data_IF_354432175853
#
_entry.id   IF_354432175853
#
_cell.length_a   1.000
_cell.length_b   1.000
_cell.length_c   1.000
_cell.angle_alpha   90.00
_cell.angle_beta   90.00
_cell.angle_gamma   90.00
#
_symmetry.space_group_name_H-M   'P 1'
#
loop_
_entity.id
_entity.type
_entity.pdbx_description
1 polymer ?
#
# COMPACT_ATOMS: atom_id res chain seq x y z
N UNK A 1 13.82 22.36 -4.40
CA UNK A 1 12.69 20.72 -4.73
C UNK A 1 13.22 19.95 -6.12
N UNK A 2 13.35 18.45 -5.29
CA UNK A 2 13.62 17.72 -6.49
C UNK A 2 12.41 17.43 -7.20
N UNK A 3 12.63 17.23 -8.85
CA UNK A 3 11.39 17.20 -9.63
C UNK A 3 10.14 16.24 -8.97
N UNK A 4 10.45 15.42 -8.17
CA UNK A 4 9.41 14.27 -8.13
C UNK A 4 8.52 13.92 -6.96
N UNK A 5 8.87 15.77 -6.22
CA UNK A 5 7.94 15.45 -4.83
C UNK A 5 6.55 16.04 -5.55
N UNK A 6 5.93 15.48 -5.73
CA UNK A 6 4.90 16.36 -6.40
C UNK A 6 3.19 15.73 -5.86
N UNK A 7 3.19 15.43 -4.88
CA UNK A 7 1.93 14.75 -4.18
C UNK A 7 2.04 14.96 -2.99
N UNK A 8 1.08 16.03 -2.15
CA UNK A 8 0.71 15.91 -1.01
C UNK A 8 0.50 14.25 -0.06
N UNK A 9 0.83 14.65 1.24
CA UNK A 9 0.74 13.27 2.29
C UNK A 9 -0.93 12.80 2.42
N UNK A 10 -1.61 13.92 2.21
CA UNK A 10 -3.03 13.46 2.35
C UNK A 10 -3.81 12.64 0.99
N UNK A 11 -3.29 13.76 0.13
CA UNK A 11 -3.43 13.02 -1.39
C UNK A 11 -3.02 11.44 -1.34
N UNK A 12 -1.35 10.93 -0.76
CA UNK A 12 -0.81 9.88 -0.77
C UNK A 12 -1.69 8.76 -0.24
N UNK A 13 -2.35 9.31 1.07
CA UNK A 13 -3.26 8.44 2.13
C UNK A 13 -4.83 8.36 1.19
N UNK A 14 -5.08 9.08 1.03
CA UNK A 14 -6.34 8.85 -0.25
C UNK A 14 -6.25 7.70 -0.71
N UNK A 15 -4.49 7.54 -1.75
CA UNK A 15 -4.29 6.73 -3.34
C UNK A 15 -4.01 5.22 -2.69
N UNK A 16 -3.55 5.29 -0.89
CA UNK A 16 -2.85 3.98 -0.55
C UNK A 16 -4.36 3.45 0.14
N UNK A 17 -5.67 4.47 0.45
CA UNK A 17 -6.97 3.84 0.48
C UNK A 17 -7.34 2.99 -0.57
N UNK A 18 -7.01 3.47 -1.70
CA UNK A 18 -7.60 3.59 -2.87
C UNK A 18 -7.11 1.89 -3.33
N UNK A 19 -5.97 1.45 -2.84
CA UNK A 19 -4.84 0.80 -3.18
C UNK A 19 -5.37 -0.28 -2.13
N UNK A 20 -5.34 -0.22 -1.11
CA UNK A 20 -5.81 -1.12 0.16
C UNK A 20 -7.08 -1.91 -0.34
N UNK A 21 -7.91 -0.76 -0.44
CA UNK A 21 -9.82 -1.29 -0.95
C UNK A 21 -9.57 -2.14 -1.83
N UNK A 22 -8.09 -1.74 -2.82
CA UNK A 22 -8.28 -2.42 -4.68
C UNK A 22 -7.96 -3.78 -3.75
N UNK A 23 -6.88 -3.81 -3.13
CA UNK A 23 -5.96 -5.23 -3.05
C UNK A 23 -7.01 -6.16 -2.43
N UNK A 24 -7.77 -5.66 -1.43
CA UNK A 24 -8.85 -6.78 -0.25
C UNK A 24 -10.34 -6.91 -1.23
N UNK A 25 -10.37 -6.34 -2.33
CA UNK A 25 -11.30 -6.54 -3.37
C UNK A 25 -10.50 -7.44 -4.19
N UNK A 26 -9.91 -7.64 -4.59
CA UNK A 26 -9.04 -8.17 -5.94
C UNK A 26 -9.25 -10.17 -5.98
N UNK A 27 -8.99 -10.51 -4.83
CA UNK A 27 -9.58 -11.90 -4.48
C UNK A 27 -10.97 -12.38 -4.61
N UNK A 28 -11.77 -11.62 -4.65
CA UNK A 28 -12.88 -11.94 -4.71
C UNK A 28 -13.44 -11.76 -6.74
N UNK A 29 -13.11 -10.43 -6.87
CA UNK A 29 -13.30 -9.97 -8.54
C UNK A 29 -12.65 -10.86 -8.90
N UNK A 30 -11.64 -11.16 -9.07
CA UNK A 30 -10.40 -11.92 -10.06
C UNK A 30 -10.64 -13.50 -9.58
N UNK A 31 -11.02 -13.89 -8.53
CA UNK A 31 -11.42 -15.21 -8.01
C UNK A 31 -9.81 -16.21 -7.66
N UNK A 32 -9.35 -15.50 -6.66
CA UNK A 32 -7.98 -15.46 -6.57
C UNK A 32 -7.77 -17.39 -5.24
N UNK A 33 -7.24 -18.23 -5.29
CA UNK A 33 -6.91 -19.15 -3.98
C UNK A 33 -6.77 -18.37 -3.04
N UNK A 34 -7.40 -19.63 -1.57
CA UNK A 34 -7.69 -18.99 -0.18
C UNK A 34 -6.17 -18.59 0.20
N UNK A 35 -4.67 -19.18 0.09
CA UNK A 35 -3.77 -18.40 0.68
C UNK A 35 -3.71 -17.05 -0.49
N UNK A 36 -3.84 -16.79 -1.65
CA UNK A 36 -3.59 -15.07 -1.73
C UNK A 36 -4.92 -14.20 -1.37
N UNK A 37 -6.32 -15.18 -1.50
CA UNK A 37 -7.10 -14.46 -0.59
C UNK A 37 -6.56 -13.34 0.54
N UNK A 38 -5.99 -14.13 1.55
CA UNK A 38 -5.79 -14.22 2.59
C UNK A 38 -4.80 -13.22 2.98
N UNK A 39 -3.71 -13.40 2.01
CA UNK A 39 -2.64 -12.48 2.14
C UNK A 39 -3.22 -11.19 1.30
N UNK A 40 -3.90 -11.07 0.46
CA UNK A 40 -3.84 -9.64 -0.22
C UNK A 40 -5.09 -9.35 0.82
N UNK A 41 -6.11 -9.76 1.48
CA UNK A 41 -7.10 -9.30 2.59
C UNK A 41 -6.05 -8.77 3.31
N UNK A 42 -5.11 -9.03 3.97
CA UNK A 42 -4.60 -8.83 5.25
C UNK A 42 -3.42 -7.59 4.66
N UNK A 43 -2.72 -7.87 4.05
CA UNK A 43 -2.16 -6.79 3.33
C UNK A 43 -2.73 -5.30 3.11
N UNK A 44 -3.87 -6.18 2.34
CA UNK A 44 -5.10 -4.44 1.78
C UNK A 44 -5.25 -3.68 3.42
N UNK A 45 -5.79 -4.72 4.01
CA UNK A 45 -6.45 -4.06 5.12
C UNK A 45 -5.49 -3.25 6.12
N UNK A 46 -4.19 -3.64 6.22
CA UNK A 46 -2.80 -2.80 6.83
C UNK A 46 -2.66 -1.61 5.68
N UNK A 47 -2.98 -1.58 4.94
CA UNK A 47 -2.62 -0.28 3.88
C UNK A 47 -3.83 0.58 4.57
N UNK A 48 -5.11 -0.06 4.10
CA UNK A 48 -6.44 1.27 4.79
C UNK A 48 -6.05 1.42 5.62
N UNK A 49 -5.71 0.65 7.05
CA UNK A 49 -5.15 1.28 8.10
C UNK A 49 -4.29 2.50 8.76
N UNK A 50 -3.23 2.24 7.76
CA UNK A 50 -2.14 3.16 8.03
C UNK A 50 -2.62 4.23 7.28
N UNK A 51 -3.43 4.25 5.89
CA UNK A 51 -4.12 5.53 4.69
C UNK A 51 -5.15 6.12 6.11
N UNK A 52 -5.91 5.29 6.89
CA UNK A 52 -7.21 6.23 7.77
C UNK A 52 -6.36 6.89 8.94
N UNK A 53 -5.12 6.40 9.19
CA UNK A 53 -4.28 7.02 10.22
C UNK A 53 -3.76 8.21 10.13
N UNK A 54 -3.62 8.85 8.88
CA UNK A 54 -3.04 9.79 8.36
C UNK A 54 -4.87 10.69 8.21
N UNK A 55 -5.62 10.81 8.43
CA UNK A 55 -6.99 11.58 8.39
C UNK A 55 -6.85 12.50 9.28
N UNK A 56 -7.11 13.61 9.20
CA UNK A 56 -7.07 14.71 10.14
C UNK A 56 -7.57 13.97 10.94
N UNK A 57 -8.87 13.85 11.64
CA UNK A 57 -9.86 13.41 12.53
C UNK A 57 -9.11 12.44 13.46
N UNK A 58 -8.24 11.28 12.52
CA UNK A 58 -6.96 10.27 13.57
C UNK A 58 -6.05 11.17 14.81
N UNK A 59 -5.60 12.59 14.57
CA UNK A 59 -5.28 12.93 15.55
C UNK A 59 -3.26 13.71 14.98
N UNK A 60 -2.46 13.82 15.39
CA UNK A 60 -1.18 14.17 14.53
C UNK A 60 -0.37 13.09 14.69
N UNK A 61 -1.05 12.07 14.03
CA UNK A 61 0.24 11.15 13.29
C UNK A 61 1.26 11.94 12.95
N UNK A 62 2.27 11.08 13.41
CA UNK A 62 3.56 11.20 13.12
C UNK A 62 4.22 10.76 11.70
N UNK A 63 4.36 11.67 11.07
CA UNK A 63 4.86 12.15 9.62
C UNK A 63 5.72 11.10 9.52
N UNK A 64 7.00 10.90 10.12
CA UNK A 64 8.26 9.91 10.38
C UNK A 64 7.35 8.87 10.56
N UNK A 65 6.67 8.28 11.02
CA UNK A 65 5.97 6.81 11.32
C UNK A 65 5.25 6.52 10.13
N UNK A 66 4.74 7.76 9.67
CA UNK A 66 3.93 6.98 8.11
C UNK A 66 4.95 6.78 6.88
N UNK A 67 6.00 7.80 6.93
CA UNK A 67 7.11 7.65 6.36
C UNK A 67 7.84 6.22 6.31
N UNK A 68 8.12 5.59 7.65
CA UNK A 68 8.72 4.26 8.17
C UNK A 68 7.91 3.04 7.89
N UNK A 69 6.33 3.29 7.83
CA UNK A 69 5.79 2.26 7.94
C UNK A 69 5.52 2.24 5.82
N UNK A 70 5.29 3.23 5.19
CA UNK A 70 5.13 3.22 3.42
C UNK A 70 6.79 2.38 3.34
N UNK A 71 7.56 2.35 3.78
CA UNK A 71 9.05 1.76 3.50
C UNK A 71 8.89 0.24 3.57
N UNK A 72 8.05 -0.34 4.81
CA UNK A 72 8.10 -1.21 5.30
C UNK A 72 7.30 -2.38 4.47
N UNK A 73 5.75 -1.67 3.99
CA UNK A 73 4.82 -1.73 3.64
C UNK A 73 5.36 -2.51 1.89
N UNK A 74 6.14 -0.92 1.07
CA UNK A 74 6.67 -1.57 -0.30
C UNK A 74 7.74 -2.97 -0.01
N UNK A 75 8.48 -2.92 0.73
CA UNK A 75 8.80 -4.29 0.81
C UNK A 75 8.64 -5.33 1.54
N UNK A 76 7.42 -5.66 2.06
CA UNK A 76 6.43 -6.35 2.41
C UNK A 76 5.48 -6.73 1.34
N UNK A 77 5.13 -6.31 0.48
CA UNK A 77 4.42 -5.70 -0.70
C UNK A 77 5.09 -6.92 -1.45
N UNK A 78 6.85 -6.43 -1.89
CA UNK A 78 7.84 -7.15 -2.57
C UNK A 78 7.84 -8.99 -2.16
N UNK A 79 8.37 -8.71 -1.11
CA UNK A 79 8.24 -10.13 -0.62
C UNK A 79 7.13 -11.16 -0.73
N UNK A 80 6.13 -10.65 -0.16
CA UNK A 80 4.72 -11.10 -0.22
C UNK A 80 4.76 -11.43 -1.78
N UNK A 81 4.69 -10.65 -2.85
CA UNK A 81 4.59 -11.11 -4.29
C UNK A 81 5.39 -12.23 -4.72
N UNK A 82 6.89 -12.50 -3.85
CA UNK A 82 7.85 -13.58 -4.54
C UNK A 82 7.04 -14.60 -3.73
N UNK A 83 6.61 -14.52 -2.38
CA UNK A 83 6.49 -15.53 -1.90
C UNK A 83 5.25 -16.10 -2.29
N UNK A 84 4.00 -15.70 -2.70
CA UNK A 84 3.02 -15.88 -3.48
C UNK A 84 3.20 -16.72 -5.12
N UNK A 85 4.06 -15.96 -5.65
CA UNK A 85 4.70 -16.34 -7.54
C UNK A 85 5.70 -17.98 -6.77
N UNK A 86 6.31 -18.16 -5.49
CA UNK A 86 6.83 -19.38 -5.41
C UNK A 86 5.66 -20.69 -5.13
N UNK A 87 4.99 -19.77 -3.86
CA UNK A 87 3.37 -20.97 -3.90
C UNK A 87 2.69 -21.39 -4.96
N UNK A 88 2.90 -21.20 -6.17
CA UNK A 88 2.25 -21.22 -7.49
C UNK A 88 0.95 -20.10 -7.33
N UNK A 89 0.58 -18.86 -7.07
CA UNK A 89 -0.42 -18.24 -6.51
C UNK A 89 -0.31 -16.91 -7.37
N UNK A 90 -0.38 -17.39 -8.72
CA UNK A 90 0.31 -16.17 -9.79
C UNK A 90 -0.72 -14.65 -9.67
N UNK A 91 -1.72 -15.27 -9.58
CA UNK A 91 -2.56 -14.16 -9.54
C UNK A 91 -2.50 -12.79 -8.44
N UNK A 92 -2.04 -13.74 -7.25
CA UNK A 92 -1.60 -13.18 -6.03
C UNK A 92 -0.60 -12.46 -5.96
N UNK A 93 0.04 -12.93 -6.72
CA UNK A 93 1.95 -12.54 -6.54
C UNK A 93 1.83 -11.47 -7.43
N UNK A 94 1.04 -11.35 -8.86
CA UNK A 94 0.86 -10.49 -9.73
C UNK A 94 -0.02 -8.95 -9.07
N UNK A 95 -0.66 -9.23 -8.28
CA UNK A 95 -1.45 -8.03 -7.62
C UNK A 95 -0.36 -7.30 -6.35
N UNK A 96 -0.11 -7.99 -5.48
CA UNK A 96 1.39 -7.34 -4.61
C UNK A 96 1.86 -7.12 -5.49
N UNK A 97 2.60 -7.45 -6.59
CA UNK A 97 3.69 -6.99 -7.24
C UNK A 97 3.31 -5.40 -8.08
N UNK A 98 2.29 -5.61 -8.29
CA UNK A 98 1.60 -4.03 -8.95
C UNK A 98 1.19 -3.09 -7.79
N UNK A 99 0.46 -3.36 -6.54
CA UNK A 99 0.92 -2.84 -5.29
C UNK A 99 1.83 -2.41 -5.13
N UNK A 100 2.69 -3.22 -4.85
CA UNK A 100 4.43 -3.16 -4.51
C UNK A 100 5.01 -1.80 -5.87
N UNK A 101 4.36 -1.59 -6.94
CA UNK A 101 4.94 -0.90 -7.81
C UNK A 101 4.43 0.57 -7.75
N UNK A 102 2.93 0.12 -7.54
CA UNK A 102 2.06 0.94 -7.20
C UNK A 102 2.32 2.02 -5.47
N UNK A 103 2.77 1.41 -4.83
CA UNK A 103 3.75 1.93 -3.40
C UNK A 103 4.28 2.86 -3.68
N UNK A 104 5.54 1.87 -4.30
CA UNK A 104 6.97 2.85 -4.75
C UNK A 104 7.42 3.75 -4.96
N UNK A 105 6.18 3.92 -6.13
CA UNK A 105 5.62 5.40 -6.94
C UNK A 105 4.87 6.07 -5.97
N UNK A 106 4.72 6.18 -5.22
CA UNK A 106 4.00 7.38 -3.66
C UNK A 106 5.03 7.20 -3.46
N UNK A 107 5.38 6.26 -2.82
CA UNK A 107 6.70 7.01 -1.48
C UNK A 107 7.71 7.82 -1.98
N UNK A 108 8.18 7.78 -3.51
CA UNK A 108 8.72 8.58 -4.08
C UNK A 108 8.77 9.90 -4.47
N UNK A 109 7.27 9.54 -4.55
CA UNK A 109 6.91 11.34 -5.15
C UNK A 109 6.01 11.78 -4.38
N UNK A 110 5.99 11.28 -3.08
CA UNK A 110 5.09 12.14 -1.76
C UNK A 110 6.18 13.17 -0.82
N UNK A 111 5.67 14.39 -0.43
CA UNK A 111 5.91 15.38 0.00
C UNK A 111 5.46 14.94 1.34
N UNK A 112 6.11 13.63 2.28
CA UNK A 112 6.19 13.59 3.82
C UNK A 112 6.43 15.33 4.58
N UNK A 113 5.07 15.97 4.91
CA UNK A 113 5.62 17.01 5.79
C UNK A 113 3.89 17.60 6.32
N UNK A 114 4.35 18.08 7.53
CA UNK A 114 2.69 18.43 8.18
C UNK A 114 1.58 19.64 7.56
N UNK A 115 2.67 19.78 6.70
CA UNK A 115 2.13 21.31 5.95
C UNK A 115 1.85 20.56 4.29
N UNK A 116 0.68 20.71 3.75
CA UNK A 116 -0.13 20.68 2.55
C UNK A 116 0.95 21.70 1.65
#
# INVERSE_FOLDING_TARGET
MTAFRLISLPTHAALELALGVALMAAPFVLGFGSAALVVCALVGALIVGLALSAAPEAGSGSVSAHFAYDRGMALGLVAGAVALAVAGQAGGALALAAAAIAQTALNVTTRYTARA
#
